data_IF_386387887449
#
_entry.id   IF_386387887449
#
_cell.length_a   1.000
_cell.length_b   1.000
_cell.length_c   1.000
_cell.angle_alpha   90.00
_cell.angle_beta   90.00
_cell.angle_gamma   90.00
#
_symmetry.space_group_name_H-M   'P 1'
#
loop_
_entity.id
_entity.type
_entity.pdbx_description
1 polymer ?
#
# COMPACT_ATOMS: atom_id res chain seq x y z
N UNK A 1 10.04 8.14 9.27
CA UNK A 1 9.72 6.92 9.06
C UNK A 1 8.29 7.44 8.95
N UNK A 2 7.51 8.26 9.75
CA UNK A 2 5.98 8.28 9.47
C UNK A 2 5.27 8.83 8.06
N UNK A 3 6.19 9.63 7.98
CA UNK A 3 6.38 11.03 7.02
C UNK A 3 6.88 10.48 5.42
N UNK A 4 7.55 9.33 5.65
CA UNK A 4 8.15 8.54 4.86
C UNK A 4 7.12 7.95 3.73
N UNK A 5 6.87 6.89 5.22
CA UNK A 5 5.56 5.80 4.71
C UNK A 5 4.44 6.71 4.46
N UNK A 6 3.50 7.99 4.80
CA UNK A 6 2.94 8.46 4.53
C UNK A 6 3.07 9.38 2.77
N UNK A 7 4.49 9.74 2.48
CA UNK A 7 4.90 10.11 1.21
C UNK A 7 4.80 8.97 0.37
N UNK A 8 5.38 8.04 0.41
CA UNK A 8 4.91 6.39 -0.47
C UNK A 8 3.75 6.38 -0.90
N UNK A 9 2.80 6.45 0.38
CA UNK A 9 0.73 6.45 -0.33
C UNK A 9 0.60 7.33 -1.08
N UNK A 10 1.39 8.68 -0.96
CA UNK A 10 0.85 9.58 -1.98
C UNK A 10 1.29 9.39 -3.51
N UNK A 11 2.78 9.03 -3.35
CA UNK A 11 3.23 8.54 -4.27
C UNK A 11 2.83 7.60 -5.29
N UNK A 12 2.12 6.44 -4.34
CA UNK A 12 1.38 5.51 -4.95
C UNK A 12 -0.22 5.78 -5.32
N UNK A 13 -0.72 6.61 -4.70
CA UNK A 13 -1.79 7.32 -5.35
C UNK A 13 -1.57 8.21 -6.35
N UNK A 14 -0.86 8.51 -6.59
CA UNK A 14 -0.80 9.62 -8.03
C UNK A 14 0.24 8.65 -9.12
N UNK A 15 0.61 7.85 -8.99
CA UNK A 15 0.58 6.95 -10.09
C UNK A 15 -0.16 6.01 -10.19
N UNK A 16 -1.40 5.57 -9.50
CA UNK A 16 -2.58 4.91 -9.95
C UNK A 16 -3.52 6.19 -10.79
N UNK A 17 -3.58 7.58 -10.36
CA UNK A 17 -3.95 8.24 -10.82
C UNK A 17 -3.80 8.57 -12.35
N UNK A 18 -2.45 8.53 -12.58
CA UNK A 18 -1.95 8.63 -13.93
C UNK A 18 -2.24 7.96 -14.49
N UNK A 19 -1.94 6.53 -13.92
CA UNK A 19 -2.12 5.48 -15.07
C UNK A 19 -3.88 5.10 -15.70
N UNK A 20 -4.42 5.54 -14.93
CA UNK A 20 -6.40 5.53 -14.68
C UNK A 20 -6.78 6.82 -15.55
N UNK A 21 -5.96 8.22 -15.08
CA UNK A 21 -5.83 9.14 -16.26
C UNK A 21 -5.40 8.92 -17.98
N UNK A 22 -5.04 7.99 -18.08
CA UNK A 22 -4.11 7.25 -19.60
C UNK A 22 -5.04 6.36 -20.03
N UNK A 23 -5.33 5.22 -19.21
CA UNK A 23 -6.16 4.07 -19.66
C UNK A 23 -8.05 4.34 -19.65
N UNK A 24 -8.10 5.39 -18.73
CA UNK A 24 -10.03 5.00 -18.48
C UNK A 24 -10.14 6.08 -18.24
N UNK A 25 -9.97 7.50 -18.05
CA UNK A 25 -10.41 8.81 -18.14
C UNK A 25 -10.33 9.17 -16.64
N UNK A 26 -10.24 10.12 -16.10
CA UNK A 26 -9.80 10.58 -14.62
C UNK A 26 -10.94 11.03 -13.98
N UNK A 27 -11.21 10.01 -13.03
CA UNK A 27 -12.74 9.64 -12.12
C UNK A 27 -12.37 11.15 -10.95
N UNK A 28 -13.22 11.30 -10.67
CA UNK A 28 -13.65 12.14 -9.11
C UNK A 28 -13.28 11.44 -8.30
N UNK A 29 -13.63 10.08 -8.26
CA UNK A 29 -13.32 9.23 -6.92
C UNK A 29 -11.88 9.45 -6.68
N UNK A 30 -10.89 9.34 -7.94
CA UNK A 30 -9.83 9.38 -7.74
C UNK A 30 -8.65 10.33 -7.40
N UNK A 31 -9.25 11.64 -7.06
CA UNK A 31 -9.70 12.86 -6.56
C UNK A 31 -9.52 12.62 -5.13
N UNK A 32 -10.34 11.73 -4.64
CA UNK A 32 -10.94 11.85 -3.38
C UNK A 32 -9.69 11.00 -3.01
N UNK A 33 -9.63 9.91 -3.16
CA UNK A 33 -8.12 9.00 -2.57
C UNK A 33 -6.94 9.97 -2.38
N UNK A 34 -6.63 10.53 -3.91
CA UNK A 34 -5.22 11.89 -3.51
C UNK A 34 -5.48 12.62 -1.91
N UNK A 35 -6.05 13.07 -2.17
CA UNK A 35 -6.66 13.95 -0.78
C UNK A 35 -6.87 13.06 0.28
N UNK A 36 -7.18 11.85 0.21
CA UNK A 36 -6.94 11.14 1.98
C UNK A 36 -5.86 10.59 1.80
N UNK A 37 -5.47 10.28 0.88
CA UNK A 37 -3.43 9.65 1.13
C UNK A 37 -2.74 10.76 1.57
N UNK A 38 -2.95 12.55 1.08
CA UNK A 38 -2.47 13.51 1.70
C UNK A 38 -3.06 13.62 2.91
N UNK A 39 -3.83 13.71 3.15
CA UNK A 39 -4.36 13.97 4.88
C UNK A 39 -3.69 13.81 5.73
N UNK A 40 -2.83 12.44 6.16
CA UNK A 40 -2.34 12.40 7.66
C UNK A 40 -0.96 13.51 7.06
N UNK A 41 0.10 14.24 5.99
CA UNK A 41 0.38 14.79 6.19
C UNK A 41 0.37 16.26 6.09
N UNK A 42 -1.07 16.77 6.31
CA UNK A 42 -1.38 17.95 6.07
C UNK A 42 -1.87 18.45 7.55
N UNK A 43 -2.53 17.20 8.41
CA UNK A 43 -2.82 17.31 9.52
C UNK A 43 -1.78 17.02 10.49
N UNK A 44 -0.45 16.33 10.33
CA UNK A 44 0.41 16.40 11.06
C UNK A 44 -0.22 15.85 12.81
N UNK A 45 -1.35 15.07 13.05
CA UNK A 45 -1.86 14.71 13.82
C UNK A 45 -1.18 13.34 14.31
N UNK A 46 -0.55 13.02 15.55
CA UNK A 46 -0.34 11.85 15.45
C UNK A 46 -0.94 10.68 15.19
N UNK A 47 -2.71 10.69 15.87
CA UNK A 47 -3.31 9.50 15.98
C UNK A 47 -4.38 9.41 14.14
N UNK A 48 -4.22 10.52 13.51
CA UNK A 48 -4.41 10.08 12.16
C UNK A 48 -3.67 9.28 11.53
N UNK A 49 -2.47 9.31 11.22
CA UNK A 49 -1.05 8.38 10.73
C UNK A 49 -1.66 7.12 11.69
N UNK A 50 -1.92 6.65 12.97
CA UNK A 50 -1.94 5.42 13.44
C UNK A 50 -3.56 4.67 12.63
N UNK A 51 -4.60 5.46 12.50
CA UNK A 51 -5.35 5.03 11.68
C UNK A 51 -5.47 4.78 10.30
N UNK A 52 -4.79 6.08 9.86
CA UNK A 52 -4.84 5.59 8.46
C UNK A 52 -3.73 4.54 7.98
N UNK A 53 -2.83 4.75 8.72
CA UNK A 53 -1.81 3.12 8.70
C UNK A 53 -2.49 1.84 8.85
N UNK A 54 -3.75 2.02 10.20
CA UNK A 54 -4.21 0.58 10.09
C UNK A 54 -4.98 0.30 9.41
N UNK A 55 -6.00 1.04 8.71
CA UNK A 55 -6.93 1.41 7.50
C UNK A 55 -6.35 0.51 6.07
N UNK A 56 -4.83 1.06 6.08
CA UNK A 56 -3.96 0.38 4.84
C UNK A 56 -3.87 -0.60 5.45
N UNK A 57 -3.24 -0.70 6.30
CA UNK A 57 -2.78 -2.34 6.90
C UNK A 57 -3.89 -3.21 6.39
N UNK A 58 -4.57 -3.27 6.90
CA UNK A 58 -5.89 -4.32 7.04
C UNK A 58 -6.16 -4.00 5.42
N UNK A 59 -6.54 -3.69 4.96
CA UNK A 59 -6.62 -3.41 3.03
C UNK A 59 -5.58 -4.48 2.15
N UNK A 60 -4.30 -4.20 3.09
CA UNK A 60 -3.06 -4.86 2.40
C UNK A 60 -3.15 -6.52 2.86
N UNK A 61 -3.38 -6.60 4.07
CA UNK A 61 -3.87 -7.95 4.42
C UNK A 61 -4.81 -8.89 3.58
N UNK A 62 -5.88 -7.99 3.57
CA UNK A 62 -6.99 -8.69 2.78
C UNK A 62 -6.46 -8.71 1.54
N UNK A 63 -5.70 -7.99 0.52
CA UNK A 63 -5.13 -8.59 -0.52
C UNK A 63 -4.21 -9.44 -0.31
N UNK A 64 -3.26 -9.46 0.03
CA UNK A 64 -2.50 -10.94 0.04
C UNK A 64 -3.16 -11.99 0.52
N UNK A 65 -4.11 -12.02 1.29
CA UNK A 65 -5.07 -13.57 1.42
C UNK A 65 -5.57 -13.67 0.40
N UNK A 66 -6.49 -12.82 -0.71
CA UNK A 66 -7.49 -12.83 -1.34
C UNK A 66 -5.76 -13.46 -2.53
N UNK A 67 -5.17 -12.59 -2.82
CA UNK A 67 -3.97 -13.27 -3.83
C UNK A 67 -3.41 -14.75 -3.66
N UNK A 68 -3.36 -14.67 -2.06
CA UNK A 68 -3.44 -16.67 -1.68
C UNK A 68 -4.16 -17.23 -2.17
N UNK A 69 -5.50 -17.17 -1.78
CA UNK A 69 -7.02 -17.82 -2.32
C UNK A 69 -7.04 -18.15 -3.65
N UNK A 70 -6.64 -16.87 -4.76
CA UNK A 70 -6.43 -16.87 -6.39
C UNK A 70 -5.35 -17.60 -6.52
N UNK A 71 -4.26 -17.84 -6.27
CA UNK A 71 -3.30 -18.73 -6.36
C UNK A 71 -3.49 -20.14 -6.26
N UNK A 72 -4.08 -20.73 -4.85
CA UNK A 72 -4.61 -21.77 -4.69
C UNK A 72 -5.58 -22.26 -5.64
N UNK A 73 -6.66 -21.80 -5.70
CA UNK A 73 -7.31 -21.77 -6.83
C UNK A 73 -7.07 -22.07 -8.36
N UNK A 74 -5.84 -21.62 -8.55
CA UNK A 74 -5.23 -21.73 -10.08
C UNK A 74 -4.56 -23.20 -10.07
N UNK A 75 -3.27 -23.15 -9.32
CA UNK A 75 -2.67 -24.47 -9.28
C UNK A 75 -3.88 -24.99 -9.47
N UNK A 76 -4.90 -25.42 -8.76
CA UNK A 76 -6.46 -26.70 -9.26
C UNK A 76 -6.65 -26.63 -10.24
N UNK A 77 -6.91 -25.30 -11.14
CA UNK A 77 -7.57 -25.32 -11.85
C UNK A 77 -6.63 -25.50 -13.68
N UNK A 78 -5.16 -25.75 -13.00
CA UNK A 78 -4.03 -25.69 -14.47
C UNK A 78 -4.28 -24.75 -15.74
N UNK A 79 -4.66 -23.47 -15.47
CA UNK A 79 -4.77 -22.43 -16.23
C UNK A 79 -3.25 -21.80 -16.04
N UNK A 80 -2.66 -21.25 -17.24
CA UNK A 80 -1.48 -20.30 -17.28
C UNK A 80 -1.50 -18.99 -17.40
N UNK A 81 -2.13 -18.26 -16.26
CA UNK A 81 -1.88 -17.13 -16.06
C UNK A 81 -0.11 -16.41 -15.89
N UNK A 82 0.30 -15.35 -16.20
CA UNK A 82 1.45 -14.52 -15.98
C UNK A 82 1.75 -15.21 -14.30
N UNK A 83 2.33 -15.83 -13.69
CA UNK A 83 2.70 -16.17 -12.40
C UNK A 83 3.56 -14.74 -12.04
N UNK A 84 4.09 -13.91 -12.93
CA UNK A 84 4.61 -12.49 -12.88
C UNK A 84 3.41 -11.60 -11.89
N UNK A 85 2.45 -11.62 -12.58
CA UNK A 85 0.99 -10.74 -11.61
C UNK A 85 1.02 -11.08 -10.67
N UNK A 86 0.75 -12.58 -9.97
CA UNK A 86 0.80 -12.99 -8.74
C UNK A 86 1.44 -12.39 -8.08
N UNK A 87 3.03 -12.72 -8.68
CA UNK A 87 4.13 -12.26 -7.71
C UNK A 87 4.62 -10.96 -7.29
N UNK A 88 4.14 -10.02 -8.62
CA UNK A 88 4.23 -8.79 -7.96
C UNK A 88 3.11 -8.21 -7.15
N UNK A 89 1.81 -8.95 -7.02
CA UNK A 89 0.76 -8.38 -5.90
C UNK A 89 0.98 -8.80 -4.94
N UNK A 90 1.59 -10.07 -4.53
CA UNK A 90 2.74 -10.25 -3.13
C UNK A 90 3.36 -9.01 -2.74
N UNK A 91 4.77 -8.69 -3.46
CA UNK A 91 5.38 -7.90 -3.26
C UNK A 91 5.15 -6.58 -3.05
N UNK A 92 4.13 -5.86 -3.69
CA UNK A 92 3.70 -4.63 -3.27
C UNK A 92 2.33 -4.60 -2.41
N UNK A 93 2.12 -6.02 -1.98
CA UNK A 93 0.88 -6.03 -0.75
C UNK A 93 1.88 -6.02 0.60
N UNK A 94 2.90 -6.73 0.56
CA UNK A 94 4.04 -6.93 1.49
C UNK A 94 4.39 -5.57 1.63
N UNK A 95 5.10 -5.33 0.71
CA UNK A 95 5.55 -3.89 0.71
C UNK A 95 4.99 -2.38 1.51
N UNK A 96 3.74 -2.34 1.43
CA UNK A 96 2.50 -1.66 1.68
C UNK A 96 1.93 -1.51 2.95
N UNK A 97 1.77 -3.19 3.49
CA UNK A 97 1.15 -3.46 5.01
C UNK A 97 2.56 -3.45 6.19
N UNK A 98 4.32 -3.34 5.38
CA UNK A 98 5.45 -3.05 5.89
C UNK A 98 5.19 -1.41 6.23
N UNK A 99 5.01 -0.77 5.34
CA UNK A 99 4.76 0.83 4.85
C UNK A 99 3.90 0.93 6.48
N UNK A 100 2.38 0.37 6.20
CA UNK A 100 1.32 0.49 7.26
C UNK A 100 1.62 0.36 8.47
N UNK A 101 2.54 -0.77 8.68
CA UNK A 101 3.07 -1.15 10.18
C UNK A 101 3.72 0.11 10.73
N UNK A 102 4.91 0.96 9.93
CA UNK A 102 5.65 1.67 10.64
C UNK A 102 4.77 3.18 10.83
N UNK A 103 4.09 3.41 9.68
CA UNK A 103 3.05 4.41 10.40
C UNK A 103 2.34 4.18 11.53
N UNK A 104 1.94 3.33 11.67
CA UNK A 104 1.25 2.92 12.88
C UNK A 104 2.00 2.94 14.36
N UNK A 105 3.65 2.77 14.16
CA UNK A 105 4.55 2.41 15.03
C UNK A 105 4.45 1.12 15.44
N UNK A 106 4.19 0.37 15.43
CA UNK A 106 4.01 -1.00 15.65
C UNK A 106 5.39 -1.90 15.21
N UNK A 107 6.02 -1.74 14.16
CA UNK A 107 7.34 -1.73 14.11
C UNK A 107 8.20 -1.05 14.18
N UNK A 108 9.25 -0.81 14.87
CA UNK A 108 10.27 0.27 15.03
C UNK A 108 11.42 -0.40 14.60
N UNK A 109 11.92 0.30 13.61
CA UNK A 109 13.35 0.17 12.71
C UNK A 109 14.36 0.83 14.03
N UNK A 110 14.91 -0.45 14.79
CA UNK A 110 16.36 0.25 15.44
C UNK A 110 17.20 0.63 14.61
N UNK A 111 17.14 1.92 14.60
CA UNK A 111 18.56 2.65 13.88
C UNK A 111 19.93 1.95 14.77
N UNK A 112 20.68 1.12 14.56
CA UNK A 112 21.97 0.57 14.81
C UNK A 112 22.87 1.48 14.20
N UNK A 113 23.01 2.16 15.26
CA UNK A 113 23.72 3.76 15.04
C UNK A 113 25.46 3.07 14.92
N UNK A 114 25.43 2.91 13.36
CA UNK A 114 26.65 2.60 12.70
C UNK A 114 27.95 3.38 12.70
N UNK A 115 28.53 3.68 13.68
CA UNK A 115 29.46 4.73 14.39
C UNK A 115 30.99 3.99 13.06
N UNK A 116 30.87 5.16 12.20
CA UNK A 116 32.27 5.32 11.14
C UNK A 116 33.41 6.11 12.30
#
# INVERSE_FOLDING_TARGET
MKKLASFYFIVLAALNLIMDSIHVGFRFIDLIFLILAGLPLLVNRKWMYKIFGGIISLICFYILVAVFISNLQWIQQNKTEPFWMYGMGYVISLISLSMGLLMMNIVKIKKEVVKI
#
